data_IF_629941425628
#
_entry.id   IF_629941425628
#
_cell.length_a   1.000
_cell.length_b   1.000
_cell.length_c   1.000
_cell.angle_alpha   90.00
_cell.angle_beta   90.00
_cell.angle_gamma   90.00
#
_symmetry.space_group_name_H-M   'P 1'
#
loop_
_entity.id
_entity.type
_entity.pdbx_description
1 polymer ?
#
# COMPACT_ATOMS: atom_id res chain seq x y z
N UNK A 1 -21.19 -6.66 1.94
CA UNK A 1 -21.89 -8.06 2.48
C UNK A 1 -21.70 -9.17 1.22
N UNK A 2 -21.33 -10.23 2.02
CA UNK A 2 -21.70 -11.18 1.18
C UNK A 2 -22.22 -12.70 1.79
N UNK A 3 -22.89 -13.03 0.50
CA UNK A 3 -23.45 -14.26 1.11
C UNK A 3 -22.64 -15.92 0.93
N UNK A 4 -22.46 -16.50 1.91
CA UNK A 4 -21.93 -18.17 1.81
C UNK A 4 -22.63 -19.03 3.16
N UNK A 5 -23.31 -20.08 1.71
CA UNK A 5 -24.23 -21.33 2.59
C UNK A 5 -25.69 -20.61 3.17
N UNK A 6 -26.33 -19.38 2.45
CA UNK A 6 -27.10 -18.70 3.08
C UNK A 6 -27.51 -18.21 3.93
N UNK A 7 -26.05 -17.72 4.42
CA UNK A 7 -25.59 -16.81 6.00
C UNK A 7 -25.06 -15.70 5.57
N UNK A 8 -25.35 -14.16 5.96
CA UNK A 8 -24.98 -13.07 5.16
C UNK A 8 -24.29 -12.71 6.44
N UNK A 9 -22.67 -12.44 5.71
CA UNK A 9 -21.28 -11.91 6.29
C UNK A 9 -21.11 -10.00 5.88
N UNK A 10 -21.10 -9.72 6.78
CA UNK A 10 -20.83 -8.17 7.14
C UNK A 10 -19.45 -8.25 7.23
N UNK A 11 -18.47 -7.94 6.11
CA UNK A 11 -16.75 -7.53 6.21
C UNK A 11 -16.53 -6.15 7.16
N UNK A 12 -16.32 -6.40 8.56
CA UNK A 12 -16.21 -4.91 9.35
C UNK A 12 -14.90 -4.60 8.82
N UNK A 13 -13.13 -5.23 8.43
CA UNK A 13 -12.64 -4.95 7.63
C UNK A 13 -11.94 -5.02 6.42
N UNK A 14 -11.98 -3.88 6.09
CA UNK A 14 -11.36 -3.21 4.65
C UNK A 14 -12.68 -3.37 3.62
N UNK A 15 -12.47 -3.14 2.31
CA UNK A 15 -13.41 -2.70 1.83
C UNK A 15 -13.88 -3.99 0.83
N UNK A 16 -15.32 -4.57 0.44
CA UNK A 16 -15.62 -5.45 -0.66
C UNK A 16 -14.40 -5.65 -1.82
N UNK A 17 -13.65 -7.06 -1.72
CA UNK A 17 -13.37 -7.49 -2.95
C UNK A 17 -13.89 -7.43 -3.80
N UNK A 18 -13.42 -6.90 -4.99
CA UNK A 18 -14.44 -6.67 -6.02
C UNK A 18 -15.19 -5.66 -6.42
N UNK A 19 -14.98 -4.44 -5.57
CA UNK A 19 -15.95 -3.34 -5.72
C UNK A 19 -14.97 -2.21 -6.17
N UNK A 20 -15.33 -1.77 -7.83
CA UNK A 20 -14.70 -0.68 -8.09
C UNK A 20 -14.48 0.60 -7.43
N UNK A 21 -15.81 0.49 -6.78
CA UNK A 21 -15.58 1.63 -5.47
C UNK A 21 -14.48 1.12 -4.40
N UNK A 22 -14.17 0.11 -3.94
CA UNK A 22 -13.42 -0.06 -3.07
C UNK A 22 -11.78 -0.32 -3.68
N UNK A 23 -11.79 -0.35 -4.94
CA UNK A 23 -10.34 -0.24 -5.38
C UNK A 23 -10.09 1.38 -5.76
N UNK A 24 -11.13 2.21 -6.14
CA UNK A 24 -10.74 3.66 -5.54
C UNK A 24 -10.56 4.07 -4.77
N UNK A 25 -11.17 3.33 -3.14
CA UNK A 25 -10.49 3.72 -1.69
C UNK A 25 -9.40 3.88 -1.73
N UNK A 26 -8.88 2.30 -1.85
CA UNK A 26 -7.76 1.83 -1.47
C UNK A 26 -6.65 2.34 -2.20
N UNK A 27 -6.67 3.17 -3.31
CA UNK A 27 -6.11 3.64 -4.57
C UNK A 27 -5.59 4.87 -3.33
N UNK A 28 -6.78 6.42 -2.83
CA UNK A 28 -6.92 7.24 -2.38
C UNK A 28 -6.11 6.64 -0.90
N UNK A 29 -5.83 5.54 -0.28
CA UNK A 29 -6.18 5.78 0.84
C UNK A 29 -4.22 5.46 0.70
N UNK A 30 -3.78 4.42 -0.71
CA UNK A 30 -2.35 4.59 -0.61
C UNK A 30 -1.59 5.58 -1.36
N UNK A 31 -2.28 6.09 -1.77
CA UNK A 31 -1.92 7.72 -2.29
C UNK A 31 -1.10 8.43 -1.07
N UNK A 32 -2.27 8.45 -0.23
CA UNK A 32 -1.65 9.28 0.94
C UNK A 32 -0.34 8.93 1.94
N UNK A 33 -0.25 7.06 1.76
CA UNK A 33 0.72 6.52 2.35
C UNK A 33 2.01 6.75 1.32
N UNK A 34 2.16 6.85 -0.03
CA UNK A 34 2.55 6.38 -0.97
C UNK A 34 3.51 8.31 -1.06
N UNK A 35 2.59 9.40 -1.42
CA UNK A 35 3.32 10.59 -1.33
C UNK A 35 4.42 10.85 -0.99
N UNK A 36 4.95 10.24 0.57
CA UNK A 36 6.34 10.66 1.07
C UNK A 36 7.28 9.99 0.44
N UNK A 37 7.18 8.62 -0.07
CA UNK A 37 8.23 8.21 -0.84
C UNK A 37 8.26 8.39 -2.60
N UNK A 38 7.00 9.05 -3.52
CA UNK A 38 7.05 9.33 -4.00
C UNK A 38 7.97 10.83 -4.48
N UNK A 39 7.47 11.80 -3.47
CA UNK A 39 8.49 13.01 -3.40
C UNK A 39 9.71 12.78 -3.09
N UNK A 40 10.25 11.94 -2.86
CA UNK A 40 11.56 11.52 -2.26
C UNK A 40 12.68 11.11 -3.72
N UNK A 41 11.67 10.10 -4.38
CA UNK A 41 12.24 9.51 -5.69
C UNK A 41 12.05 10.32 -6.89
N UNK A 42 11.18 11.40 -7.09
CA UNK A 42 11.48 12.69 -7.97
C UNK A 42 12.80 13.01 -7.72
N UNK A 43 13.61 13.70 -6.61
CA UNK A 43 14.47 14.14 -5.90
C UNK A 43 15.90 13.30 -6.33
N UNK A 44 15.24 11.80 -6.37
CA UNK A 44 16.69 11.03 -7.08
C UNK A 44 16.40 10.28 -8.18
N UNK A 45 15.96 11.02 -8.87
CA UNK A 45 15.49 10.32 -10.36
C UNK A 45 15.66 8.33 -10.05
N UNK A 46 14.79 8.00 -9.46
CA UNK A 46 14.90 6.67 -8.84
C UNK A 46 13.40 6.27 -9.51
N UNK A 47 13.33 4.92 -10.00
CA UNK A 47 11.75 4.88 -10.62
C UNK A 47 11.25 4.35 -9.48
N UNK A 48 10.03 4.79 -9.65
CA UNK A 48 8.76 4.11 -8.77
C UNK A 48 7.20 3.63 -9.82
N UNK A 49 7.15 2.30 -9.10
CA UNK A 49 6.16 1.84 -10.23
C UNK A 49 4.69 1.76 -8.81
N UNK A 50 3.70 1.17 -9.32
CA UNK A 50 2.57 0.62 -8.13
C UNK A 50 1.61 -0.04 -9.13
N UNK A 51 1.43 -0.95 -9.03
CA UNK A 51 0.00 -2.08 -9.47
C UNK A 51 -0.91 -2.69 -8.72
N UNK A 52 -1.96 -1.75 -8.28
CA UNK A 52 -2.71 -2.23 -7.67
C UNK A 52 -2.35 -2.28 -6.26
N UNK A 53 -2.17 -3.52 -5.80
CA UNK A 53 -1.23 -4.50 -4.54
C UNK A 53 0.45 -3.85 -4.41
N UNK A 54 0.69 -4.79 -5.86
CA UNK A 54 2.41 -4.74 -6.36
C UNK A 54 2.88 -3.11 -6.08
N UNK A 55 4.11 -2.82 -5.07
CA UNK A 55 4.67 -1.71 -5.41
C UNK A 55 6.29 -2.00 -5.55
N UNK A 56 6.72 -1.10 -6.65
CA UNK A 56 8.09 -1.42 -7.26
C UNK A 56 9.48 -0.16 -7.37
N UNK A 57 10.38 -0.31 -6.84
CA UNK A 57 11.14 0.83 -6.37
C UNK A 57 12.57 0.53 -6.81
N UNK A 58 13.09 1.76 -7.50
CA UNK A 58 14.59 1.31 -7.85
C UNK A 58 15.07 2.16 -6.83
N UNK A 59 16.87 1.97 -6.16
CA UNK A 59 17.02 2.78 -5.23
C UNK A 59 18.70 3.01 -5.15
N UNK A 60 19.18 4.20 -5.26
CA UNK A 60 20.63 4.80 -5.92
C UNK A 60 21.71 4.80 -4.29
N UNK A 61 20.88 4.52 -3.38
CA UNK A 61 21.46 4.68 -2.38
C UNK A 61 22.20 3.48 -1.56
N UNK A 62 22.98 3.41 -0.29
CA UNK A 62 23.76 2.51 -0.05
C UNK A 62 22.52 1.42 0.74
N UNK A 63 22.59 -0.01 0.23
CA UNK A 63 21.68 -1.02 0.63
C UNK A 63 21.35 -1.02 2.26
N UNK A 64 22.52 -0.81 3.32
CA UNK A 64 21.95 -0.56 4.31
C UNK A 64 20.42 0.47 5.00
N UNK A 65 20.58 1.95 4.09
CA UNK A 65 19.65 2.56 3.92
C UNK A 65 18.33 1.83 3.78
N UNK A 66 18.24 1.39 2.96
CA UNK A 66 17.42 0.78 2.38
C UNK A 66 16.67 -0.41 3.56
N UNK A 67 17.66 -1.39 3.95
CA UNK A 67 17.25 -2.56 4.81
C UNK A 67 16.37 -1.41 6.24
N UNK A 68 17.37 -0.09 6.61
CA UNK A 68 16.34 0.58 7.54
C UNK A 68 15.02 1.23 7.34
N UNK A 69 14.61 1.66 6.16
CA UNK A 69 13.37 2.22 5.40
C UNK A 69 12.56 0.49 5.30
N UNK A 70 12.38 -0.36 4.98
CA UNK A 70 12.19 -1.63 4.41
C UNK A 70 11.12 -1.60 6.00
N UNK A 71 12.21 -2.11 7.27
CA UNK A 71 12.13 -2.55 8.44
C UNK A 71 11.23 -1.95 8.97
N UNK A 72 11.32 -0.14 8.98
CA UNK A 72 10.32 0.89 9.94
C UNK A 72 9.34 1.26 9.02
N UNK A 73 8.92 0.95 7.57
CA UNK A 73 7.86 0.75 7.05
C UNK A 73 6.64 -0.53 7.03
N UNK A 74 7.25 -1.84 7.24
CA UNK A 74 6.46 -2.89 7.56
C UNK A 74 6.37 -2.66 8.88
N UNK A 75 6.96 -2.23 10.18
CA UNK A 75 6.74 -2.03 11.30
C UNK A 75 5.30 -0.93 11.58
N UNK A 76 5.89 -0.15 11.04
CA UNK A 76 4.82 1.31 10.52
C UNK A 76 3.03 0.39 10.15
N UNK A 77 3.08 -0.17 9.14
CA UNK A 77 1.76 -1.22 8.79
C UNK A 77 1.23 -1.80 9.94
N UNK A 78 2.05 -2.62 10.23
CA UNK A 78 1.61 -3.55 11.40
C UNK A 78 1.27 -3.09 12.82
N UNK A 79 1.85 -2.11 13.22
CA UNK A 79 1.03 -1.52 14.30
C UNK A 79 -0.34 -0.60 14.27
N UNK A 80 -0.56 -0.32 13.09
CA UNK A 80 -1.84 0.90 12.79
C UNK A 80 -3.44 -0.66 12.78
N UNK A 81 -3.00 -1.65 12.82
CA UNK A 81 -3.65 -2.64 12.14
C UNK A 81 -4.02 -3.63 13.84
#
# INVERSE_FOLDING_TARGET
VFVYGKIIYQQILGGAMGSSFTLTLANIFMWKWQKKLVRRQDMTREYYGRYIDDVFMTWNKSENELKKIHNRKCKHLASKY
#
